data_IF_166382431961
#
_entry.id   IF_166382431961
#
_cell.length_a   1.000
_cell.length_b   1.000
_cell.length_c   1.000
_cell.angle_alpha   90.00
_cell.angle_beta   90.00
_cell.angle_gamma   90.00
#
_symmetry.space_group_name_H-M   'P 1'
#
loop_
_entity.id
_entity.type
_entity.pdbx_description
1 polymer ?
#
# COMPACT_ATOMS: atom_id res chain seq x y z
N UNK A 1 -10.66 -12.21 -3.19
CA UNK A 1 -10.25 -12.09 -2.01
C UNK A 1 -9.73 -10.41 -1.78
N UNK A 2 -10.53 -9.38 -0.42
CA UNK A 2 -10.12 -8.31 -0.22
C UNK A 2 -8.59 -8.21 0.85
N UNK A 3 -7.53 -7.65 0.81
CA UNK A 3 -6.50 -7.38 1.23
C UNK A 3 -6.77 -6.44 2.09
N UNK A 4 -7.17 -6.38 3.19
CA UNK A 4 -7.71 -5.30 4.42
C UNK A 4 -6.11 -4.65 5.15
N UNK A 5 -5.87 -3.88 4.91
CA UNK A 5 -4.52 -3.33 5.58
C UNK A 5 -4.48 -2.05 6.36
N UNK A 6 -4.84 -2.40 7.62
CA UNK A 6 -5.65 -0.88 8.07
C UNK A 6 -6.82 -0.16 7.36
N UNK A 7 -7.07 1.13 7.11
CA UNK A 7 -8.28 1.61 5.84
C UNK A 7 -7.38 1.50 4.75
N UNK A 8 -6.49 1.09 4.53
CA UNK A 8 -5.81 0.78 2.64
C UNK A 8 -6.15 -0.35 1.70
N UNK A 9 -6.68 -0.44 0.57
CA UNK A 9 -7.14 -1.42 0.11
C UNK A 9 -6.35 -1.61 -1.24
N UNK A 10 -5.93 -2.21 -2.02
CA UNK A 10 -6.07 -3.05 -3.80
C UNK A 10 -7.34 -2.97 -4.20
N UNK A 11 -7.33 -2.16 -4.57
CA UNK A 11 -9.44 -2.17 -5.77
C UNK A 11 -8.90 -3.35 -6.30
N UNK A 12 -8.73 -3.58 -7.25
CA UNK A 12 -8.42 -5.06 -8.13
C UNK A 12 -7.28 -5.52 -8.12
N UNK A 13 -7.30 -6.82 -7.52
CA UNK A 13 -5.95 -7.56 -7.05
C UNK A 13 -5.45 -8.44 -8.38
N UNK A 14 -6.40 -8.48 -9.45
CA UNK A 14 -5.92 -8.72 -10.84
C UNK A 14 -5.31 -7.76 -11.67
N UNK A 15 -5.12 -6.94 -11.70
CA UNK A 15 -4.39 -5.90 -11.87
C UNK A 15 -2.93 -6.22 -10.96
N UNK A 16 -3.02 -6.29 -10.26
CA UNK A 16 -1.75 -6.60 -9.62
C UNK A 16 -0.79 -8.02 -9.73
N UNK A 17 -1.62 -8.77 -10.47
CA UNK A 17 -0.96 -9.79 -10.92
C UNK A 17 -0.35 -10.88 -12.15
N UNK A 18 -0.30 -9.24 -13.23
CA UNK A 18 0.35 -9.63 -14.38
C UNK A 18 0.47 -8.57 -15.45
N UNK A 19 -0.40 -7.36 -14.96
CA UNK A 19 -0.26 -5.95 -15.46
C UNK A 19 0.43 -4.98 -15.28
N UNK A 20 0.97 -4.89 -14.00
CA UNK A 20 1.45 -3.93 -13.39
C UNK A 20 2.86 -3.85 -14.04
N UNK A 21 3.61 -3.89 -14.67
CA UNK A 21 4.55 -4.13 -14.83
C UNK A 21 5.76 -3.14 -14.26
N UNK A 22 5.45 -1.93 -14.43
CA UNK A 22 6.00 -1.07 -13.38
C UNK A 22 6.29 -0.90 -12.32
N UNK A 23 5.59 -1.47 -11.27
CA UNK A 23 5.09 -1.63 -10.27
C UNK A 23 5.69 -0.48 -8.89
N UNK A 24 5.46 0.49 -9.44
CA UNK A 24 6.11 1.93 -8.73
C UNK A 24 5.74 1.83 -6.98
N UNK A 25 4.32 1.76 -7.05
CA UNK A 25 3.88 1.54 -5.31
C UNK A 25 5.18 0.84 -4.95
N UNK A 26 5.57 -0.07 -5.21
CA UNK A 26 6.97 -0.84 -4.59
C UNK A 26 7.96 0.31 -4.10
N UNK A 27 8.39 0.69 -5.50
CA UNK A 27 9.61 1.74 -5.34
C UNK A 27 9.40 2.98 -4.77
N UNK A 28 8.31 3.55 -4.55
CA UNK A 28 7.64 4.68 -3.72
C UNK A 28 7.09 4.72 -2.06
N UNK A 29 7.05 3.12 -1.84
CA UNK A 29 6.51 3.33 -0.41
C UNK A 29 7.55 3.56 0.93
N UNK A 30 7.91 3.90 1.09
CA UNK A 30 9.42 3.92 2.52
C UNK A 30 8.60 3.03 3.50
N UNK A 31 7.37 2.97 3.79
CA UNK A 31 7.47 1.33 4.60
C UNK A 31 7.30 0.33 4.16
N UNK A 32 7.88 -0.06 2.91
CA UNK A 32 8.36 -1.24 2.07
C UNK A 32 6.84 -2.15 2.45
N UNK A 33 5.76 -1.64 2.01
CA UNK A 33 4.73 -2.52 1.97
C UNK A 33 3.81 -3.39 0.99
N UNK A 34 4.54 -3.13 -0.05
CA UNK A 34 4.53 -3.85 -1.46
C UNK A 34 5.52 -4.95 -1.58
N UNK A 35 5.67 -5.92 -1.66
CA UNK A 35 6.30 -7.06 -1.93
C UNK A 35 6.39 -7.78 -3.58
N UNK A 36 7.17 -8.63 -3.51
CA UNK A 36 6.38 -9.23 -5.17
C UNK A 36 7.10 -10.45 -4.86
N UNK A 37 6.10 -12.12 -4.85
CA UNK A 37 6.13 -12.90 -4.46
C UNK A 37 5.36 -13.29 -6.00
N UNK A 38 6.54 -14.87 -6.35
CA UNK A 38 6.18 -15.13 -7.95
C UNK A 38 5.48 -14.43 -8.68
N UNK A 39 6.07 -13.18 -8.96
CA UNK A 39 6.07 -12.57 -10.18
C UNK A 39 4.79 -11.43 -9.76
N UNK A 40 4.10 -12.00 -8.31
CA UNK A 40 2.84 -10.83 -8.26
C UNK A 40 3.25 -10.06 -7.10
N UNK A 41 2.31 -9.06 -6.95
CA UNK A 41 2.27 -7.81 -5.82
C UNK A 41 2.07 -8.20 -5.12
N UNK A 42 2.45 -8.29 -3.49
CA UNK A 42 1.59 -9.22 -2.41
C UNK A 42 1.87 -7.82 -1.69
N UNK A 43 1.15 -7.41 -0.49
CA UNK A 43 1.29 -6.46 0.54
C UNK A 43 1.35 -7.19 1.47
N UNK A 44 2.72 -6.72 2.31
CA UNK A 44 2.86 -7.38 4.04
C UNK A 44 1.90 -6.45 4.66
N UNK A 45 1.00 -7.31 5.32
CA UNK A 45 0.23 -7.20 6.02
C UNK A 45 0.63 -6.78 7.34
N UNK A 46 1.74 -7.51 7.55
CA UNK A 46 2.27 -6.99 9.16
C UNK A 46 3.03 -5.90 9.25
N UNK A 47 3.71 -5.19 7.88
CA UNK A 47 3.96 -3.99 7.72
C UNK A 47 3.21 -2.63 8.19
N UNK A 48 3.56 -1.71 8.94
CA UNK A 48 3.11 -0.64 9.31
C UNK A 48 2.83 0.69 8.78
N UNK A 49 1.80 1.15 7.91
CA UNK A 49 1.85 2.19 6.65
C UNK A 49 2.16 3.65 7.69
N UNK A 50 3.00 4.44 6.61
CA UNK A 50 3.54 5.42 7.41
C UNK A 50 2.41 6.79 7.00
N UNK A 51 1.23 6.15 6.50
CA UNK A 51 0.37 7.40 5.86
C UNK A 51 1.07 8.26 5.09
N UNK A 52 1.82 8.09 4.13
CA UNK A 52 2.48 9.11 3.42
C UNK A 52 1.83 9.63 2.46
N UNK A 53 0.46 8.15 1.72
CA UNK A 53 0.28 8.62 0.32
C UNK A 53 0.85 8.63 -0.83
N UNK A 54 2.57 8.60 -0.49
CA UNK A 54 2.79 8.68 -2.15
C UNK A 54 2.56 7.25 -2.71
N UNK A 55 1.75 6.18 -2.31
CA UNK A 55 1.26 4.87 -3.60
C UNK A 55 -0.06 4.98 -4.05
N UNK A 56 -0.47 6.11 -3.63
CA UNK A 56 -2.04 6.97 -4.18
C UNK A 56 -1.52 7.78 -5.02
N UNK A 57 -0.53 8.73 -5.06
CA UNK A 57 -0.11 9.41 -6.24
C UNK A 57 0.23 8.51 -7.53
N UNK A 58 0.94 7.69 -7.59
CA UNK A 58 1.61 6.69 -8.50
C UNK A 58 0.82 5.47 -8.83
N UNK A 59 -0.75 5.24 -8.06
CA UNK A 59 -1.06 3.99 -8.51
C UNK A 59 -2.75 4.18 -8.12
N UNK A 60 -3.64 3.68 -9.11
CA UNK A 60 -4.80 4.33 -9.17
C UNK A 60 -5.88 3.18 -9.05
N UNK A 61 -4.96 2.40 -8.55
CA UNK A 61 -5.25 0.85 -8.06
C UNK A 61 -5.43 0.87 -6.33
N UNK A 62 -5.14 1.81 -5.93
CA UNK A 62 -5.07 2.18 -4.31
C UNK A 62 -5.71 2.70 -3.89
N UNK A 63 -7.07 1.72 -2.99
CA UNK A 63 -7.80 2.93 -2.61
C UNK A 63 -7.42 3.38 -1.07
N UNK A 64 -6.75 4.60 -0.82
CA UNK A 64 -6.13 4.92 0.16
C UNK A 64 -6.84 5.99 1.24
N UNK A 65 -7.40 5.36 2.71
CA UNK A 65 -7.49 6.30 3.59
C UNK A 65 -6.89 6.71 4.81
N UNK A 66 -6.86 8.28 5.14
CA UNK A 66 -6.57 8.28 6.75
C UNK A 66 -7.05 7.65 7.83
N UNK A 67 -6.37 7.09 9.08
CA UNK A 67 -7.11 6.41 9.82
C UNK A 67 -7.99 7.49 10.35
N UNK A 68 -8.73 6.91 11.26
CA UNK A 68 -9.86 7.61 12.22
C UNK A 68 -9.00 8.29 13.08
N UNK A 69 -9.70 9.70 13.73
CA UNK A 69 -8.84 10.26 14.32
C UNK A 69 -8.69 10.20 16.09
N UNK A 70 -7.10 10.29 16.24
CA UNK A 70 -6.61 9.52 17.47
C UNK A 70 -5.76 7.98 16.85
N UNK A 71 -6.06 7.62 15.57
CA UNK A 71 -5.44 6.47 15.53
C UNK A 71 -4.48 6.43 14.28
N UNK A 72 -3.44 5.26 13.89
CA UNK A 72 -1.98 5.50 12.68
C UNK A 72 -1.23 6.55 13.91
N UNK A 73 0.01 6.47 12.56
CA UNK A 73 1.19 6.84 13.28
C UNK A 73 1.48 7.83 13.84
N UNK A 74 2.08 8.10 15.07
CA UNK A 74 2.40 9.28 15.88
C UNK A 74 4.04 9.87 15.57
N UNK A 75 4.29 11.02 15.05
CA UNK A 75 5.24 11.67 14.74
C UNK A 75 6.17 11.87 16.22
N UNK A 76 7.21 11.60 16.80
CA UNK A 76 7.85 12.38 17.73
C UNK A 76 8.65 13.36 17.91
N UNK A 77 8.90 13.48 16.71
CA UNK A 77 10.57 14.35 16.38
C UNK A 77 10.62 14.69 14.80
N UNK A 78 9.69 14.64 13.84
CA UNK A 78 9.19 14.80 12.23
C UNK A 78 10.02 13.66 11.45
#
# INVERSE_FOLDING_TARGET
MVVKIGEQKIIDPDRCSGECDEMTCRYVCPAGLFTVIDGKITFNLHGFCLECGACRLVCDNISFHYPSAGEGIIHRFG
#
